data_IF_873378888598
#
_entry.id   IF_873378888598
#
_cell.length_a   1.000
_cell.length_b   1.000
_cell.length_c   1.000
_cell.angle_alpha   90.00
_cell.angle_beta   90.00
_cell.angle_gamma   90.00
#
_symmetry.space_group_name_H-M   'P 1'
#
loop_
_entity.id
_entity.type
_entity.pdbx_description
1 polymer ?
#
# COMPACT_ATOMS: atom_id res chain seq x y z
N UNK A 1 -18.17 -50.45 4.86
CA UNK A 1 -19.01 -49.19 4.89
C UNK A 1 -19.25 -48.69 6.25
N UNK A 2 -18.79 -47.83 6.98
CA UNK A 2 -18.61 -47.45 8.38
C UNK A 2 -18.88 -45.38 8.36
N UNK A 3 -20.11 -45.17 8.00
CA UNK A 3 -20.78 -43.76 8.30
C UNK A 3 -20.02 -42.98 9.52
N UNK A 4 -19.02 -41.80 9.47
CA UNK A 4 -18.73 -41.27 10.74
C UNK A 4 -19.29 -39.84 10.91
N UNK A 5 -20.12 -39.89 11.39
CA UNK A 5 -20.68 -38.07 11.38
C UNK A 5 -19.78 -37.23 12.11
N UNK A 6 -19.28 -35.91 11.39
CA UNK A 6 -18.53 -35.20 12.32
C UNK A 6 -19.66 -33.59 12.20
N UNK A 7 -19.69 -33.73 13.18
CA UNK A 7 -20.02 -32.66 14.25
C UNK A 7 -19.89 -30.86 13.50
N UNK A 8 -21.16 -30.03 13.45
CA UNK A 8 -20.76 -29.20 13.41
C UNK A 8 -20.58 -27.97 14.20
N UNK A 9 -19.26 -27.69 13.83
CA UNK A 9 -18.94 -26.41 14.81
C UNK A 9 -19.27 -24.89 14.39
N UNK A 10 -20.39 -23.92 15.03
CA UNK A 10 -20.92 -23.17 14.44
C UNK A 10 -19.42 -22.13 14.79
N UNK A 11 -18.90 -21.59 13.84
CA UNK A 11 -17.96 -20.59 13.86
C UNK A 11 -18.65 -18.91 13.90
N UNK A 12 -18.80 -18.42 15.53
CA UNK A 12 -18.94 -17.06 15.37
C UNK A 12 -18.32 -16.30 14.64
N UNK A 13 -18.80 -15.86 13.77
CA UNK A 13 -18.92 -14.51 13.05
C UNK A 13 -18.75 -13.25 14.18
N UNK A 14 -17.41 -12.94 14.48
CA UNK A 14 -17.19 -11.40 15.08
C UNK A 14 -17.23 -11.00 13.94
N UNK A 15 -18.51 -10.12 14.21
CA UNK A 15 -18.77 -8.85 13.00
C UNK A 15 -17.83 -7.48 13.40
N UNK A 16 -16.78 -7.62 12.64
CA UNK A 16 -16.08 -6.34 12.60
C UNK A 16 -16.90 -5.31 12.24
N UNK A 17 -16.71 -3.42 12.59
CA UNK A 17 -17.89 -2.42 12.43
C UNK A 17 -17.63 -2.27 10.99
N UNK A 18 -19.02 -2.20 10.29
CA UNK A 18 -18.84 -1.78 8.87
C UNK A 18 -18.94 -0.29 9.28
N UNK A 19 -18.06 0.65 8.31
CA UNK A 19 -17.61 1.66 9.02
C UNK A 19 -16.28 2.17 8.35
N UNK A 20 -16.41 2.63 7.54
CA UNK A 20 -15.17 3.25 6.17
C UNK A 20 -15.11 2.30 4.92
N UNK A 21 -15.68 2.99 4.51
CA UNK A 21 -15.38 2.51 2.58
C UNK A 21 -13.49 2.73 2.59
N UNK A 22 -13.05 1.64 2.67
CA UNK A 22 -11.40 1.41 2.24
C UNK A 22 -11.37 1.05 0.54
N UNK A 23 -11.08 2.06 0.30
CA UNK A 23 -10.47 1.73 -1.43
C UNK A 23 -8.72 1.02 -1.50
N UNK A 24 -8.77 0.10 -1.83
CA UNK A 24 -7.27 -0.47 -2.54
C UNK A 24 -7.42 0.07 -3.58
N UNK A 25 -6.44 0.80 -4.16
CA UNK A 25 -5.95 0.86 -5.70
C UNK A 25 -4.58 -0.57 -5.91
N UNK A 26 -5.23 -1.33 -6.50
CA UNK A 26 -4.42 -2.56 -6.60
C UNK A 26 -4.08 -2.03 -8.05
N UNK A 27 -2.95 -1.96 -8.49
CA UNK A 27 -2.62 -1.16 -9.55
C UNK A 27 -1.17 -2.22 -10.42
N UNK A 28 -1.80 -2.90 -11.33
CA UNK A 28 -0.83 -3.49 -12.44
C UNK A 28 -0.08 -2.88 -13.26
N UNK A 29 0.84 -1.92 -12.77
CA UNK A 29 2.13 -1.12 -13.33
C UNK A 29 3.11 -1.22 -12.81
N UNK A 30 4.14 -1.58 -14.03
CA UNK A 30 5.45 -1.39 -13.34
C UNK A 30 6.11 -0.27 -13.53
N UNK A 31 6.77 -0.05 -12.23
CA UNK A 31 7.64 1.16 -11.44
C UNK A 31 7.91 2.48 -11.84
N UNK A 32 7.13 2.99 -12.75
CA UNK A 32 7.21 4.42 -12.89
C UNK A 32 5.51 5.20 -12.38
N UNK A 33 4.71 4.41 -12.92
CA UNK A 33 3.21 5.90 -12.68
C UNK A 33 2.73 5.68 -11.76
N UNK A 34 2.95 4.67 -10.75
CA UNK A 34 2.50 4.52 -9.25
C UNK A 34 2.95 5.92 -8.58
N UNK A 35 3.93 6.34 -8.68
CA UNK A 35 4.99 7.39 -7.98
C UNK A 35 4.43 8.67 -8.63
N UNK A 36 4.31 8.54 -10.39
CA UNK A 36 3.81 9.51 -10.86
C UNK A 36 2.16 10.05 -10.39
N UNK A 37 1.39 9.18 -10.22
CA UNK A 37 -0.05 8.95 -9.85
C UNK A 37 0.12 9.42 -8.27
N UNK A 38 0.56 9.26 -7.74
CA UNK A 38 0.68 9.94 -6.29
C UNK A 38 0.81 11.47 -6.24
N UNK A 39 2.05 12.07 -7.43
CA UNK A 39 2.16 13.21 -7.56
C UNK A 39 0.82 13.82 -8.25
N UNK A 40 0.88 13.52 -9.00
CA UNK A 40 -0.69 14.15 -9.40
C UNK A 40 -2.10 14.34 -8.57
N UNK A 41 -2.37 12.99 -8.07
CA UNK A 41 -3.43 13.26 -7.19
C UNK A 41 -3.59 13.37 -5.83
N UNK A 42 -2.18 13.68 -5.64
CA UNK A 42 -1.68 14.56 -4.24
C UNK A 42 -2.46 15.63 -3.55
N UNK A 43 -3.19 16.01 -2.82
CA UNK A 43 -3.42 16.92 -1.87
C UNK A 43 -3.04 17.48 -0.48
N UNK A 44 -2.41 18.32 -0.98
CA UNK A 44 -1.57 19.39 0.45
C UNK A 44 -2.42 19.43 1.64
N UNK A 45 -3.51 19.84 1.57
CA UNK A 45 -4.78 20.04 2.74
C UNK A 45 -4.84 18.45 3.63
N UNK A 46 -4.66 17.59 2.94
CA UNK A 46 -5.55 16.54 3.69
C UNK A 46 -4.45 15.06 3.45
N UNK A 47 -3.36 14.98 2.04
CA UNK A 47 -2.31 13.76 2.39
C UNK A 47 -1.54 14.02 2.55
N UNK A 48 -0.63 12.52 3.41
CA UNK A 48 0.59 12.04 3.64
C UNK A 48 1.28 11.13 2.82
N UNK A 49 2.13 11.03 2.58
CA UNK A 49 2.70 10.07 1.51
C UNK A 49 4.01 9.22 2.81
N UNK A 50 3.46 7.50 2.21
CA UNK A 50 4.56 6.83 2.79
C UNK A 50 5.20 6.02 2.19
N UNK A 51 6.25 5.74 1.83
CA UNK A 51 7.09 4.23 1.16
C UNK A 51 8.00 4.08 1.75
N UNK A 52 8.43 2.62 1.36
CA UNK A 52 8.94 1.80 2.18
C UNK A 52 10.60 2.38 2.46
N UNK A 53 11.69 2.27 0.98
CA UNK A 53 12.75 2.97 1.30
C UNK A 53 13.29 4.47 1.27
N UNK A 54 13.91 4.84 0.93
CA UNK A 54 14.80 5.98 1.54
C UNK A 54 15.18 6.84 -0.34
N UNK A 55 15.27 6.10 -0.66
CA UNK A 55 15.76 6.72 -2.36
C UNK A 55 14.16 6.62 -2.87
N UNK A 56 13.22 5.97 -2.57
CA UNK A 56 11.95 6.62 -3.27
C UNK A 56 11.39 7.49 -2.07
N UNK A 57 11.82 8.13 -1.00
CA UNK A 57 11.43 8.86 0.15
C UNK A 57 11.87 10.41 -0.96
N UNK A 58 13.02 10.44 -1.10
CA UNK A 58 14.02 11.41 -1.50
C UNK A 58 13.16 11.25 -2.93
N UNK A 59 13.21 10.74 -4.32
CA UNK A 59 12.57 10.48 -5.25
C UNK A 59 11.25 11.64 -5.39
N UNK A 60 10.53 10.91 -4.11
CA UNK A 60 9.23 11.28 -4.17
C UNK A 60 9.41 13.12 -3.64
N UNK A 61 9.97 12.97 -2.78
CA UNK A 61 9.94 14.40 -1.79
C UNK A 61 11.34 15.63 -3.33
N UNK A 62 11.74 15.10 -4.05
CA UNK A 62 12.15 15.63 -5.32
C UNK A 62 11.52 16.23 -6.33
N UNK A 63 10.40 15.25 -6.68
CA UNK A 63 9.22 15.55 -7.24
C UNK A 63 8.22 16.03 -7.16
N UNK A 64 7.53 16.72 -5.59
CA UNK A 64 6.63 17.49 -5.04
C UNK A 64 7.26 18.64 -4.92
N UNK A 65 8.27 19.08 -5.10
CA UNK A 65 8.65 20.41 -4.66
C UNK A 65 7.54 21.69 -4.90
N UNK A 66 7.23 21.40 -6.70
CA UNK A 66 6.08 22.74 -7.23
C UNK A 66 4.79 22.78 -6.51
N UNK A 67 4.39 21.82 -6.15
CA UNK A 67 2.91 21.05 -5.51
C UNK A 67 3.08 21.48 -4.10
N UNK A 68 4.26 21.16 -2.76
CA UNK A 68 4.42 21.53 -1.54
C UNK A 68 5.38 22.34 -1.09
N UNK A 69 6.36 22.79 -1.86
CA UNK A 69 7.38 23.28 -1.27
C UNK A 69 8.20 22.79 -0.17
N UNK A 70 9.26 23.04 0.43
CA UNK A 70 9.23 22.64 2.05
C UNK A 70 8.90 22.04 2.64
N UNK A 71 7.46 21.58 2.80
CA UNK A 71 6.77 20.52 3.17
C UNK A 71 6.84 19.65 2.81
N UNK A 72 7.34 18.98 2.08
CA UNK A 72 8.39 17.81 1.51
C UNK A 72 8.88 16.94 2.33
N UNK A 73 9.55 17.19 3.02
CA UNK A 73 10.23 16.36 4.15
C UNK A 73 9.41 16.00 5.17
N UNK A 74 8.20 16.90 5.73
CA UNK A 74 7.45 16.33 6.36
C UNK A 74 6.01 15.50 5.96
N UNK A 75 5.88 15.40 4.83
CA UNK A 75 5.29 14.84 4.11
C UNK A 75 4.97 14.10 3.81
N UNK A 76 6.20 13.54 3.01
CA UNK A 76 6.88 12.48 2.65
C UNK A 76 7.92 11.78 3.46
N UNK A 77 7.45 10.65 4.17
CA UNK A 77 8.66 10.05 4.84
C UNK A 77 8.55 8.55 4.72
N UNK A 78 9.64 7.12 5.23
CA UNK A 78 9.26 5.92 5.48
C UNK A 78 8.70 5.61 6.29
N UNK A 79 8.25 4.38 5.93
CA UNK A 79 7.55 3.39 6.70
C UNK A 79 7.98 3.50 7.91
N UNK A 80 9.11 3.04 8.30
CA UNK A 80 9.93 3.11 9.68
C UNK A 80 9.50 4.14 10.27
N UNK A 81 9.78 5.35 9.71
CA UNK A 81 10.11 6.84 10.32
C UNK A 81 8.38 7.24 10.73
N UNK A 82 7.76 6.73 10.18
CA UNK A 82 6.04 6.62 10.90
C UNK A 82 5.99 5.91 12.02
N UNK A 83 6.29 4.76 12.14
CA UNK A 83 6.42 3.61 12.80
C UNK A 83 7.02 4.31 13.95
N UNK A 84 8.10 4.38 14.27
CA UNK A 84 9.10 4.67 15.25
C UNK A 84 8.33 6.59 15.83
N UNK A 85 8.13 7.66 15.02
CA UNK A 85 8.09 9.04 15.52
C UNK A 85 6.46 9.31 15.51
N UNK A 86 5.52 8.55 14.81
CA UNK A 86 4.07 8.79 14.76
C UNK A 86 4.04 10.20 13.75
N UNK A 87 2.91 10.37 13.33
CA UNK A 87 3.05 11.44 13.21
C UNK A 87 2.56 12.98 13.90
N UNK A 88 3.15 13.86 13.93
CA UNK A 88 3.47 15.74 15.05
C UNK A 88 2.24 15.87 14.83
N UNK A 89 1.24 15.61 13.83
CA UNK A 89 -0.51 16.57 13.43
C UNK A 89 -1.29 15.14 12.90
N UNK A 90 -2.36 15.53 13.72
CA UNK A 90 -3.75 15.23 13.56
C UNK A 90 -4.65 15.53 12.39
N UNK A 91 -3.99 16.43 11.74
CA UNK A 91 -4.86 16.82 10.68
C UNK A 91 -4.98 16.41 9.16
N UNK A 92 -4.46 14.90 9.29
CA UNK A 92 -4.04 14.87 7.78
C UNK A 92 -5.16 13.96 7.56
N UNK A 93 -6.39 13.97 6.66
CA UNK A 93 -7.31 12.37 6.47
C UNK A 93 -7.23 11.37 6.07
N UNK A 94 -6.02 11.59 5.03
CA UNK A 94 -5.53 10.44 3.83
C UNK A 94 -4.29 10.16 4.10
N UNK A 95 -4.07 8.43 4.00
CA UNK A 95 -2.13 8.39 3.89
C UNK A 95 -2.22 7.40 2.56
N UNK A 96 -0.96 8.23 1.81
CA UNK A 96 -0.98 7.04 0.69
C UNK A 96 -0.01 6.43 0.97
N UNK A 97 0.22 5.09 0.67
CA UNK A 97 1.30 4.26 1.10
C UNK A 97 1.66 3.65 -0.34
N UNK A 98 3.00 4.56 -0.67
CA UNK A 98 3.76 3.35 -2.12
C UNK A 98 4.46 2.55 -1.96
N UNK A 99 4.95 1.86 -3.02
CA UNK A 99 5.45 0.32 -2.84
C UNK A 99 4.63 -0.32 -1.50
N UNK A 100 3.52 -0.23 -1.56
CA UNK A 100 2.36 -0.92 -0.52
C UNK A 100 2.77 -2.86 -0.17
N UNK A 101 3.25 -3.22 -1.34
CA UNK A 101 3.17 -4.64 -1.34
C UNK A 101 4.80 -5.09 -0.62
N UNK A 102 5.65 -4.10 -0.61
CA UNK A 102 7.06 -4.49 0.22
C UNK A 102 7.39 -4.17 1.89
N UNK A 103 5.88 -3.74 1.95
CA UNK A 103 5.82 -3.35 3.03
C UNK A 103 4.90 -4.75 4.31
N UNK A 104 5.64 -5.15 4.99
CA UNK A 104 5.35 -5.80 5.95
C UNK A 104 3.40 -5.60 6.49
N UNK A 105 2.89 -6.77 6.52
CA UNK A 105 1.26 -6.70 6.78
C UNK A 105 0.56 -5.82 7.85
N UNK A 106 1.31 -6.36 9.08
CA UNK A 106 1.55 -5.59 10.23
C UNK A 106 1.82 -4.24 10.24
N UNK A 107 2.57 -3.37 9.43
CA UNK A 107 3.16 -2.07 9.38
C UNK A 107 2.43 -1.39 8.90
N UNK A 108 1.61 -1.87 7.43
CA UNK A 108 0.29 -1.38 6.96
C UNK A 108 -0.87 -0.81 7.66
N UNK A 109 -1.40 -1.84 8.72
CA UNK A 109 -2.56 -2.12 9.80
C UNK A 109 -2.24 -0.93 10.66
N UNK A 110 -0.71 -1.00 11.56
CA UNK A 110 -0.55 0.14 11.87
C UNK A 110 -0.33 1.89 11.28
N UNK A 111 0.11 1.71 10.28
CA UNK A 111 -0.12 2.68 9.65
C UNK A 111 -1.80 3.09 9.20
N UNK A 112 -2.35 2.44 8.56
CA UNK A 112 -3.89 2.64 8.62
C UNK A 112 -4.56 2.99 9.92
N UNK A 113 -3.87 2.93 11.49
CA UNK A 113 -4.50 2.77 12.53
C UNK A 113 -4.21 4.06 12.73
N UNK A 114 -2.97 5.33 11.77
CA UNK A 114 -2.31 6.53 12.20
C UNK A 114 -3.67 7.23 10.92
N UNK A 115 -4.51 6.66 10.41
CA UNK A 115 -4.44 8.13 9.03
C UNK A 115 -6.47 7.38 9.36
N UNK A 116 -7.17 8.25 8.62
CA UNK A 116 -8.65 8.69 8.74
C UNK A 116 -9.25 7.54 7.20
N UNK A 117 -8.41 7.88 6.11
CA UNK A 117 -8.58 6.59 4.66
C UNK A 117 -7.17 6.54 4.62
N UNK A 118 -7.07 5.53 4.17
CA UNK A 118 -5.57 4.36 3.75
C UNK A 118 -6.13 4.47 2.31
N UNK A 119 -4.58 4.91 1.30
CA UNK A 119 -4.38 4.48 -0.02
C UNK A 119 -3.47 3.51 -0.46
N UNK A 120 -3.45 2.87 -0.50
CA UNK A 120 -2.43 1.45 -0.80
C UNK A 120 -2.00 1.59 -2.35
N UNK A 121 -1.33 2.04 -3.08
CA UNK A 121 -0.53 1.60 -4.14
C UNK A 121 0.79 0.78 -4.32
N UNK A 122 1.04 0.02 -5.40
CA UNK A 122 1.70 -1.30 -5.85
C UNK A 122 1.27 -1.90 -6.74
N UNK A 123 2.27 -2.58 -6.74
CA UNK A 123 2.10 -3.93 -7.74
C UNK A 123 2.36 -5.09 -7.08
N UNK A 124 1.27 -5.86 -7.50
CA UNK A 124 0.81 -7.27 -6.96
C UNK A 124 1.53 -8.10 -7.37
N UNK A 125 2.29 -8.37 -8.87
CA UNK A 125 2.70 -9.09 -9.60
C UNK A 125 4.38 -8.84 -9.04
N UNK A 126 4.98 -7.91 -7.96
CA UNK A 126 6.19 -7.27 -8.02
C UNK A 126 6.20 -7.85 -6.36
N UNK A 127 7.69 -7.88 -5.90
CA UNK A 127 8.51 -8.94 -4.70
C UNK A 127 7.15 -8.37 -3.93
N UNK A 128 6.24 -9.13 -3.04
CA UNK A 128 6.21 -8.28 -1.95
C UNK A 128 7.13 -8.64 -0.58
N UNK A 129 6.80 -8.07 0.44
CA UNK A 129 7.47 -8.37 1.79
C UNK A 129 7.65 -9.72 1.83
N UNK A 130 9.18 -10.19 1.90
CA UNK A 130 9.68 -11.07 2.43
C UNK A 130 10.69 -10.88 3.68
N UNK A 131 9.88 -11.90 4.50
CA UNK A 131 10.93 -12.27 6.00
C UNK A 131 11.98 -12.91 5.45
N UNK A 132 13.27 -12.28 5.83
CA UNK A 132 14.56 -12.80 5.27
C UNK A 132 14.97 -13.75 5.94
N UNK A 133 14.35 -14.23 7.69
CA UNK A 133 14.79 -14.91 8.47
C UNK A 133 14.20 -16.22 8.79
N UNK A 134 13.21 -16.24 7.96
CA UNK A 134 12.00 -17.34 7.86
C UNK A 134 11.52 -17.71 9.26
N UNK A 135 11.29 -16.59 10.65
CA UNK A 135 11.22 -16.70 11.95
C UNK A 135 9.74 -17.22 11.93
N UNK A 136 8.57 -16.83 11.27
CA UNK A 136 7.13 -17.60 11.46
C UNK A 136 6.56 -17.51 10.33
N UNK A 137 5.61 -18.16 9.86
CA UNK A 137 4.68 -18.30 8.63
C UNK A 137 3.79 -17.00 8.19
N UNK A 138 4.19 -16.09 7.18
CA UNK A 138 3.84 -15.78 7.07
C UNK A 138 2.24 -15.47 6.64
N UNK A 139 1.20 -14.92 7.02
CA UNK A 139 -0.11 -14.74 6.60
C UNK A 139 -0.46 -13.22 6.29
N UNK A 140 -1.86 -13.30 5.17
CA UNK A 140 -2.00 -11.90 4.57
C UNK A 140 -1.07 -11.34 4.10
N UNK A 141 -0.03 -11.73 3.01
CA UNK A 141 1.12 -11.44 1.76
C UNK A 141 0.21 -10.94 1.42
N UNK A 142 -0.86 -11.07 0.50
CA UNK A 142 -1.59 -10.98 -0.63
C UNK A 142 -3.03 -9.39 0.26
N UNK A 143 -2.06 -8.31 -0.04
CA UNK A 143 -3.37 -7.14 0.17
C UNK A 143 -4.73 -7.12 -0.40
N UNK A 144 -4.87 -7.82 -1.30
CA UNK A 144 -6.71 -7.99 -1.76
C UNK A 144 -7.40 -8.65 -0.63
N UNK A 145 -6.95 -9.37 0.51
CA UNK A 145 -7.28 -9.79 1.37
C UNK A 145 -8.11 -9.69 2.63
N UNK A 146 -7.63 -7.84 2.60
CA UNK A 146 -7.86 -7.43 3.32
C UNK A 146 -8.24 -5.84 2.64
N UNK A 147 -8.17 -5.60 1.67
CA UNK A 147 -8.70 -4.16 1.11
C UNK A 147 -8.68 -4.24 -0.20
N UNK A 148 -10.08 -3.90 -0.93
CA UNK A 148 -10.88 -4.15 -2.24
C UNK A 148 -10.04 -3.02 -3.21
N UNK A 149 -9.78 -4.01 -4.53
CA UNK A 149 -9.02 -3.17 -5.55
C UNK A 149 -9.99 -1.72 -6.38
N UNK A 150 -9.79 -0.91 -6.41
CA UNK A 150 -10.63 0.36 -6.69
C UNK A 150 -10.33 0.37 -8.52
N UNK A 151 -9.00 0.80 -8.76
CA UNK A 151 -8.24 0.72 -10.21
C UNK A 151 -7.68 0.01 -10.06
N UNK A 152 -7.70 -0.27 -11.26
CA UNK A 152 -6.00 -0.89 -12.08
C UNK A 152 -5.41 0.24 -13.04
N UNK A 153 -4.05 0.53 -12.99
CA UNK A 153 -3.73 0.66 -14.24
C UNK A 153 -2.83 0.02 -14.95
N UNK A 154 -3.20 0.10 -16.28
CA UNK A 154 -2.53 -1.27 -16.92
C UNK A 154 -1.14 -0.81 -18.56
N UNK A 155 -1.13 0.61 -18.36
CA UNK A 155 -0.45 1.34 -18.86
C UNK A 155 1.21 1.59 -18.96
N UNK A 156 2.36 1.30 -19.08
CA UNK A 156 3.68 1.44 -18.39
C UNK A 156 3.85 2.57 -20.23
N UNK A 157 4.68 3.13 -19.62
CA UNK A 157 5.50 4.62 -20.55
C UNK A 157 7.01 4.24 -20.42
N UNK A 158 7.49 3.49 -19.50
CA UNK A 158 8.64 2.95 -18.99
C UNK A 158 8.99 2.14 -19.72
N UNK A 159 8.35 1.21 -19.96
CA UNK A 159 8.33 -0.34 -20.59
C UNK A 159 8.59 -0.22 -22.00
N UNK A 160 9.89 -0.54 -22.86
CA UNK A 160 9.54 -0.73 -24.26
C UNK A 160 8.51 -1.83 -24.69
N UNK A 161 7.96 -1.74 -26.02
CA UNK A 161 7.51 -2.83 -26.20
C UNK A 161 6.98 -4.36 -26.18
N UNK A 162 8.53 -4.56 -26.52
CA UNK A 162 8.80 -5.98 -26.03
C UNK A 162 8.62 -6.65 -24.82
N UNK A 163 8.84 -5.41 -23.78
CA UNK A 163 8.94 -6.04 -22.60
C UNK A 163 7.17 -5.71 -21.90
N UNK A 164 6.64 -4.88 -22.46
CA UNK A 164 5.33 -4.75 -22.14
C UNK A 164 4.89 -5.66 -22.54
N UNK A 165 4.80 -6.28 -24.06
CA UNK A 165 4.19 -7.80 -24.47
C UNK A 165 4.87 -8.97 -23.38
N UNK A 166 6.13 -8.80 -23.22
CA UNK A 166 6.04 -10.14 -22.35
C UNK A 166 5.65 -10.12 -20.87
N UNK A 167 5.14 -9.13 -20.60
CA UNK A 167 4.58 -8.75 -19.30
C UNK A 167 2.80 -9.12 -19.29
N UNK A 168 2.21 -9.12 -20.00
CA UNK A 168 1.33 -8.83 -20.50
C UNK A 168 0.78 -10.57 -20.39
N UNK A 169 1.51 -11.36 -20.33
CA UNK A 169 0.91 -12.60 -20.31
C UNK A 169 1.21 -13.45 -19.29
N UNK A 170 2.17 -12.57 -18.22
CA UNK A 170 2.74 -13.01 -16.51
C UNK A 170 1.24 -12.68 -15.67
#
# INVERSE_FOLDING_TARGET
MKNFQRKTTKTTHKHLPTGKHRKLHDQRSTWMWETTWIVQEFDKKRDRIVTTTIEAAEDLKGKLPNRIGAEATTRVRTMASILVNGFKEHTHNRLLIDEAMMNHFGARITAALLAKKLLLIGDINQIPHIDKHNVFPMSYEKPNAVAKVSRELLRSYRNPMDVAYALKNL
#
